data_IF_280557749364
#
_entry.id   IF_280557749364
#
_cell.length_a   1.000
_cell.length_b   1.000
_cell.length_c   1.000
_cell.angle_alpha   90.00
_cell.angle_beta   90.00
_cell.angle_gamma   90.00
#
_symmetry.space_group_name_H-M   'P 1'
#
loop_
_entity.id
_entity.type
_entity.pdbx_description
1 polymer ?
#
# COMPACT_ATOMS: atom_id res chain seq x y z
N UNK A 1 7.72 -14.11 3.60
CA UNK A 1 6.88 -13.22 3.68
C UNK A 1 5.23 -13.50 4.10
N UNK A 2 4.75 -13.77 5.20
CA UNK A 2 3.54 -14.01 5.36
C UNK A 2 2.37 -13.53 4.60
N UNK A 3 1.25 -14.44 4.68
CA UNK A 3 0.14 -14.03 3.26
C UNK A 3 -0.79 -12.66 4.60
N UNK A 4 -1.60 -11.54 4.02
CA UNK A 4 -2.34 -11.04 4.45
C UNK A 4 -1.53 -10.04 5.91
N UNK A 5 -0.36 -9.54 5.24
CA UNK A 5 0.53 -8.50 5.83
C UNK A 5 0.99 -7.38 5.16
N UNK A 6 1.37 -6.30 5.71
CA UNK A 6 2.06 -5.15 4.71
C UNK A 6 3.66 -5.28 5.49
N UNK A 7 4.50 -5.02 4.69
CA UNK A 7 6.01 -5.01 5.25
C UNK A 7 6.77 -3.90 4.87
N UNK A 8 7.51 -2.87 5.68
CA UNK A 8 7.81 -1.89 5.03
C UNK A 8 9.58 -2.18 5.64
N UNK A 9 10.70 -2.60 4.75
CA UNK A 9 11.95 -2.65 4.89
C UNK A 9 12.66 -1.88 5.77
N UNK A 10 13.44 -2.27 6.51
CA UNK A 10 14.08 -1.76 7.96
C UNK A 10 13.17 -1.58 8.60
N UNK A 11 11.69 -1.13 8.85
CA UNK A 11 11.22 -0.86 9.96
C UNK A 11 11.73 -1.75 11.33
N UNK A 12 10.65 -1.29 12.68
CA UNK A 12 11.17 -2.17 13.46
C UNK A 12 10.39 -3.18 13.93
N UNK A 13 9.50 -3.56 12.56
CA UNK A 13 8.59 -5.10 12.78
C UNK A 13 8.78 -5.84 11.46
N UNK A 14 10.31 -6.79 11.50
CA UNK A 14 10.59 -7.49 10.65
C UNK A 14 9.40 -9.05 10.20
N UNK A 15 8.51 -8.76 11.07
CA UNK A 15 6.95 -9.52 11.21
C UNK A 15 6.20 -8.73 9.89
N UNK A 16 6.42 -7.73 9.86
CA UNK A 16 5.27 -7.00 9.34
C UNK A 16 4.07 -6.60 9.64
N UNK A 17 2.97 -5.86 9.56
CA UNK A 17 1.68 -5.28 10.23
C UNK A 17 0.66 -6.41 9.17
N UNK A 18 -0.30 -7.02 10.06
CA UNK A 18 -1.64 -7.66 9.90
C UNK A 18 -2.01 -6.76 8.62
N UNK A 19 -3.21 -7.14 7.33
CA UNK A 19 -3.62 -5.93 6.82
C UNK A 19 -5.05 -6.44 7.42
N UNK A 20 -5.48 -4.83 8.30
CA UNK A 20 -7.17 -4.94 8.94
C UNK A 20 -7.92 -5.03 7.97
N UNK A 21 -7.74 -3.89 6.68
CA UNK A 21 -8.56 -3.85 6.10
C UNK A 21 -8.05 -3.80 4.72
N UNK A 22 -8.46 -4.43 3.24
CA UNK A 22 -8.25 -4.56 2.29
C UNK A 22 -9.77 -3.99 1.61
N UNK A 23 -9.68 -3.30 0.51
CA UNK A 23 -10.58 -3.11 -0.89
C UNK A 23 -10.29 -3.27 -2.11
N UNK A 24 -10.40 -4.22 -2.89
CA UNK A 24 -10.12 -3.85 -4.64
C UNK A 24 -11.66 -3.83 -5.34
N UNK A 25 -11.57 -2.58 -6.02
CA UNK A 25 -12.74 -1.61 -6.32
C UNK A 25 -12.38 -1.70 -8.16
N UNK A 26 -13.67 -1.83 -8.78
CA UNK A 26 -13.16 -1.55 -10.34
C UNK A 26 -14.64 -0.68 -10.66
N UNK A 27 -13.93 0.49 -11.51
CA UNK A 27 -14.98 1.62 -12.05
C UNK A 27 -14.26 1.76 -13.72
N UNK A 28 -15.64 2.32 -14.51
CA UNK A 28 -15.66 2.47 -15.38
C UNK A 28 -15.54 4.33 -16.30
N UNK A 29 -14.36 4.45 -16.70
CA UNK A 29 -13.83 5.83 -17.01
C UNK A 29 -13.56 5.72 -18.81
N UNK A 30 -15.09 6.61 -19.26
CA UNK A 30 -14.61 6.41 -20.84
C UNK A 30 -14.59 5.56 -21.78
N UNK A 31 -15.16 4.37 -21.06
CA UNK A 31 -14.87 2.98 -21.53
C UNK A 31 -13.82 2.00 -21.47
N UNK A 32 -13.06 2.79 -20.51
CA UNK A 32 -11.92 1.94 -19.71
C UNK A 32 -12.30 1.59 -18.49
N UNK A 33 -11.52 0.23 -17.94
CA UNK A 33 -11.74 -0.46 -16.35
C UNK A 33 -10.53 0.52 -15.77
N UNK A 34 -10.65 1.38 -14.72
CA UNK A 34 -9.59 1.66 -12.96
C UNK A 34 -9.96 0.79 -12.16
N UNK A 35 -8.74 0.11 -11.83
CA UNK A 35 -9.09 -0.52 -10.17
C UNK A 35 -8.39 0.85 -9.52
N UNK A 36 -9.00 0.75 -7.81
CA UNK A 36 -8.84 1.16 -6.64
C UNK A 36 -8.69 0.10 -5.57
N UNK A 37 -7.27 0.20 -5.35
CA UNK A 37 -6.73 -0.55 -3.89
C UNK A 37 -7.13 0.40 -2.86
N UNK A 38 -7.94 -0.05 -1.33
CA UNK A 38 -7.11 0.63 -0.20
C UNK A 38 -6.90 -0.72 0.54
N UNK A 39 -5.99 -0.34 1.32
CA UNK A 39 -5.34 -1.22 2.38
C UNK A 39 -4.66 -0.24 3.53
N UNK A 40 -5.45 -0.80 4.68
CA UNK A 40 -5.29 -0.28 6.42
C UNK A 40 -4.74 -1.73 6.75
N UNK A 41 -3.48 -1.17 7.57
CA UNK A 41 -3.01 -2.08 8.37
C UNK A 41 -3.76 -2.25 9.81
N UNK A 42 -3.38 -3.04 10.46
CA UNK A 42 -3.60 -3.00 12.16
C UNK A 42 -2.86 -2.27 12.67
N UNK A 43 -3.42 -2.12 13.81
CA UNK A 43 -1.89 -0.92 14.39
C UNK A 43 -0.79 -1.19 14.66
N UNK A 44 0.41 -1.15 14.49
CA UNK A 44 1.53 -1.47 14.78
C UNK A 44 1.85 -2.48 15.78
N UNK A 45 1.44 -1.38 17.07
CA UNK A 45 1.70 -2.11 18.21
C UNK A 45 0.74 -3.56 18.65
N UNK A 46 -0.50 -3.73 17.78
CA UNK A 46 -1.32 -4.78 18.06
C UNK A 46 -1.00 -6.28 17.83
N UNK A 47 0.20 -6.58 17.45
CA UNK A 47 0.37 -7.87 17.66
C UNK A 47 2.01 -7.98 18.61
N UNK A 48 2.67 -6.97 18.84
CA UNK A 48 4.27 -6.88 19.65
C UNK A 48 4.13 -5.31 19.47
N UNK A 49 4.29 -4.93 21.33
CA UNK A 49 5.00 -3.90 21.92
C UNK A 49 6.13 -3.70 21.84
N UNK A 50 6.75 -2.64 21.57
CA UNK A 50 7.92 -2.48 21.74
C UNK A 50 8.30 -1.44 22.63
N UNK A 51 8.77 -1.70 24.21
CA UNK A 51 9.21 -0.76 24.57
C UNK A 51 9.88 0.31 24.29
N UNK A 52 9.29 1.29 23.94
CA UNK A 52 9.86 2.40 23.32
C UNK A 52 9.27 3.75 23.74
N UNK A 53 8.92 3.68 25.13
CA UNK A 53 8.36 5.10 25.35
C UNK A 53 9.74 6.36 25.40
N UNK A 54 9.03 7.45 24.75
CA UNK A 54 9.97 8.50 25.19
C UNK A 54 11.20 8.47 26.81
N UNK A 55 10.18 8.12 27.80
CA UNK A 55 11.27 8.28 28.61
C UNK A 55 12.01 7.41 29.08
N UNK A 56 11.56 5.55 28.60
CA UNK A 56 12.47 4.85 28.78
C UNK A 56 13.93 4.70 27.39
N UNK A 57 13.56 5.66 26.13
CA UNK A 57 14.27 5.35 25.54
C UNK A 57 15.62 6.76 25.47
N UNK A 58 15.17 8.06 25.90
CA UNK A 58 15.73 8.48 27.07
C UNK A 58 17.12 8.28 28.24
N UNK A 59 16.04 7.00 29.13
CA UNK A 59 16.43 6.67 30.17
C UNK A 59 17.92 5.50 29.56
N UNK A 60 17.69 4.92 28.93
CA UNK A 60 18.64 3.74 28.18
C UNK A 60 19.62 4.50 27.22
N UNK A 61 19.49 5.35 26.78
CA UNK A 61 20.02 6.46 25.65
C UNK A 61 20.61 5.64 24.79
N UNK A 62 19.31 5.38 24.14
CA UNK A 62 18.68 4.72 22.57
C UNK A 62 19.01 5.37 21.54
N UNK A 63 20.23 5.78 20.99
CA UNK A 63 19.75 6.34 19.57
C UNK A 63 19.83 5.72 18.57
N UNK A 64 18.11 6.21 17.96
CA UNK A 64 17.77 5.22 16.76
C UNK A 64 18.57 6.66 15.10
N UNK A 65 19.24 5.78 14.47
CA UNK A 65 19.67 6.38 13.29
C UNK A 65 18.88 7.16 12.29
N UNK A 66 17.80 6.82 12.54
CA UNK A 66 15.83 7.89 11.70
C UNK A 66 15.07 7.70 12.64
N UNK A 67 14.19 8.05 12.39
CA UNK A 67 12.66 8.27 12.63
C UNK A 67 11.82 7.38 12.19
N UNK A 68 12.90 6.39 10.87
CA UNK A 68 11.96 5.06 10.05
C UNK A 68 12.72 3.88 10.99
N UNK A 69 13.91 4.27 11.93
CA UNK A 69 14.30 3.07 12.87
C UNK A 69 13.66 3.10 14.06
N UNK A 70 13.01 3.98 14.53
CA UNK A 70 12.16 4.58 16.15
C UNK A 70 11.03 3.80 15.96
N UNK A 71 11.12 3.12 17.24
CA UNK A 71 9.58 2.41 17.06
C UNK A 71 8.25 2.90 17.71
N UNK A 72 8.84 4.13 18.55
CA UNK A 72 8.14 5.31 18.99
C UNK A 72 7.14 6.10 17.86
N UNK A 73 8.22 6.67 17.25
CA UNK A 73 7.86 7.39 15.68
C UNK A 73 6.53 6.45 15.45
N UNK A 74 6.59 5.60 15.04
CA UNK A 74 5.84 4.29 14.21
C UNK A 74 4.35 4.34 15.09
N UNK A 75 4.57 4.20 16.29
CA UNK A 75 3.59 3.84 17.25
C UNK A 75 2.47 5.26 17.34
N UNK A 76 3.43 6.27 17.21
CA UNK A 76 2.44 7.53 17.16
C UNK A 76 1.81 7.86 16.33
N UNK A 77 1.71 7.03 15.00
CA UNK A 77 0.87 7.28 13.81
C UNK A 77 -0.14 5.58 13.58
N UNK A 78 0.07 5.21 14.69
CA UNK A 78 -0.82 4.61 14.90
C UNK A 78 -0.56 3.05 13.72
N UNK A 79 -1.12 3.43 12.43
CA UNK A 79 -1.25 2.42 11.51
C UNK A 79 -1.07 2.76 10.21
N UNK A 80 -0.58 2.13 9.11
CA UNK A 80 -0.85 2.36 7.79
C UNK A 80 -1.47 2.48 7.37
N UNK A 81 -2.40 3.50 6.02
CA UNK A 81 -2.94 3.86 5.24
C UNK A 81 -2.46 3.80 3.90
N UNK A 82 -2.81 3.07 2.59
CA UNK A 82 -2.26 2.91 1.42
C UNK A 82 -3.63 2.71 0.35
N UNK A 83 -3.62 3.79 -0.08
CA UNK A 83 -5.27 4.07 -0.74
C UNK A 83 -5.09 4.99 -1.97
N UNK A 84 -5.88 4.31 -2.92
CA UNK A 84 -6.28 5.54 -4.05
C UNK A 84 -8.03 6.05 -4.03
N UNK A 85 -8.70 6.02 -2.92
CA UNK A 85 -9.99 5.91 -2.72
C UNK A 85 -9.95 7.03 -1.87
N UNK A 86 -8.99 6.86 -0.17
CA UNK A 86 -9.08 7.44 0.70
C UNK A 86 -9.29 8.90 1.04
N UNK A 87 -8.49 9.26 0.02
CA UNK A 87 -7.99 10.81 0.02
C UNK A 87 -8.49 11.35 -1.66
N UNK A 88 -8.36 10.75 -2.24
CA UNK A 88 -9.36 11.25 -3.61
C UNK A 88 -9.41 9.96 -4.47
N UNK A 89 -10.04 10.05 -5.51
CA UNK A 89 -10.18 8.77 -6.56
C UNK A 89 -8.88 8.89 -7.74
N UNK A 90 -7.87 8.22 -7.92
CA UNK A 90 -6.92 8.30 -8.95
C UNK A 90 -6.70 7.18 -9.47
N UNK A 91 -6.63 5.82 -8.82
CA UNK A 91 -6.42 4.37 -9.42
C UNK A 91 -5.49 4.54 -9.93
N UNK A 92 -5.36 3.39 -11.06
CA UNK A 92 -4.92 3.03 -12.23
C UNK A 92 -5.76 2.24 -13.59
N UNK A 93 -5.60 2.76 -14.78
CA UNK A 93 -6.32 2.07 -15.91
C UNK A 93 -5.58 0.56 -16.26
N UNK A 94 -6.87 -0.35 -15.86
CA UNK A 94 -6.73 -1.80 -15.48
C UNK A 94 -6.59 -2.33 -17.31
N UNK A 95 -7.34 -2.25 -18.16
CA UNK A 95 -8.01 -2.76 -18.99
C UNK A 95 -9.00 -2.10 -20.24
N UNK A 96 -9.26 -2.41 -21.10
CA UNK A 96 -11.07 -1.79 -21.82
C UNK A 96 -11.72 -2.95 -20.89
N UNK A 97 -13.42 -2.16 -21.19
CA UNK A 97 -14.10 -2.70 -21.01
C UNK A 97 -14.47 -4.41 -21.25
N UNK A 98 -13.71 -4.37 -22.64
CA UNK A 98 -14.00 -5.88 -23.75
C UNK A 98 -13.21 -6.77 -22.73
N UNK A 99 -11.60 -6.61 -22.15
CA UNK A 99 -11.11 -7.10 -21.94
C UNK A 99 -11.19 -7.47 -20.17
N UNK A 100 -12.15 -7.05 -19.64
CA UNK A 100 -12.49 -7.15 -18.13
C UNK A 100 -13.19 -8.68 -18.20
N UNK A 101 -12.47 -9.54 -17.32
CA UNK A 101 -13.24 -10.99 -17.19
C UNK A 101 -11.68 -11.36 -16.25
N UNK A 102 -11.83 -12.00 -14.90
CA UNK A 102 -10.62 -13.12 -14.38
C UNK A 102 -9.32 -13.21 -15.20
N UNK A 103 -9.88 -14.60 -16.32
CA UNK A 103 -9.08 -14.63 -17.01
C UNK A 103 -7.99 -13.80 -17.48
N UNK A 104 -8.16 -12.33 -18.19
CA UNK A 104 -7.50 -11.30 -18.65
C UNK A 104 -6.54 -11.30 -17.67
N UNK A 105 -6.87 -11.02 -16.04
CA UNK A 105 -5.88 -10.74 -14.87
C UNK A 105 -4.81 -11.64 -14.15
N UNK A 106 -5.51 -13.06 -14.51
CA UNK A 106 -4.60 -14.31 -14.10
C UNK A 106 -3.11 -13.92 -14.82
N UNK A 107 -2.00 -13.54 -13.84
CA UNK A 107 -0.68 -14.00 -13.61
C UNK A 107 -0.09 -12.57 -14.42
N UNK A 108 -0.90 -11.42 -14.45
CA UNK A 108 -0.75 -9.83 -15.01
C UNK A 108 0.12 -9.45 -13.85
N UNK A 109 0.82 -8.11 -14.26
CA UNK A 109 1.98 -7.58 -13.39
C UNK A 109 1.18 -5.65 -14.20
N UNK A 110 0.69 -5.08 -13.04
CA UNK A 110 1.06 -3.64 -13.68
C UNK A 110 2.40 -2.86 -13.03
N UNK A 111 3.07 -1.85 -13.81
CA UNK A 111 3.38 -0.91 -12.91
C UNK A 111 2.59 0.62 -12.91
N UNK A 112 2.78 0.83 -11.84
CA UNK A 112 1.99 2.09 -11.58
C UNK A 112 3.05 3.48 -11.14
N UNK A 113 2.95 4.27 -11.53
CA UNK A 113 3.83 5.58 -10.91
C UNK A 113 5.31 4.80 -11.22
N UNK A 114 5.77 4.58 -12.34
CA UNK A 114 7.11 4.31 -12.63
C UNK A 114 8.10 5.19 -12.18
N UNK A 115 7.55 6.65 -12.76
CA UNK A 115 7.93 7.70 -12.59
C UNK A 115 7.70 8.72 -12.37
N UNK A 116 7.57 8.80 -10.25
CA UNK A 116 6.86 9.70 -9.95
C UNK A 116 7.50 10.98 -9.83
N UNK A 117 8.70 11.29 -10.80
CA UNK A 117 9.40 12.76 -10.66
C UNK A 117 8.64 13.24 -12.04
N UNK A 118 7.82 12.74 -13.04
CA UNK A 118 7.39 13.14 -13.54
C UNK A 118 6.12 13.83 -13.15
N UNK A 119 5.27 13.48 -12.24
CA UNK A 119 4.47 13.74 -11.74
C UNK A 119 4.37 15.39 -11.62
N UNK A 120 3.15 16.09 -12.24
CA UNK A 120 3.26 17.87 -11.85
C UNK A 120 2.95 18.05 -10.79
N UNK A 121 2.07 17.11 -9.77
CA UNK A 121 1.85 17.45 -8.33
C UNK A 121 1.76 15.82 -7.97
N UNK A 122 1.99 15.65 -7.05
CA UNK A 122 1.98 14.13 -5.88
C UNK A 122 0.45 13.96 -5.55
N UNK A 123 -0.41 14.81 -5.55
CA UNK A 123 -1.73 14.88 -5.90
C UNK A 123 -2.56 13.80 -7.01
N UNK A 124 -1.53 13.62 -7.97
CA UNK A 124 -1.83 13.08 -9.23
C UNK A 124 -1.15 12.02 -9.66
N UNK A 125 -0.29 11.07 -8.42
CA UNK A 125 -0.39 9.78 -7.85
C UNK A 125 -1.48 9.31 -8.03
N UNK A 126 -1.26 7.42 -8.36
CA UNK A 126 -2.54 6.65 -8.10
C UNK A 126 -2.67 6.60 -6.90
N UNK A 127 -1.88 6.47 -5.83
CA UNK A 127 -1.81 5.89 -4.23
C UNK A 127 -1.75 6.78 -3.79
N UNK A 128 -1.84 7.49 -2.59
CA UNK A 128 -1.59 7.95 -1.44
C UNK A 128 -1.20 7.08 -0.04
N UNK A 129 -0.57 7.75 0.77
CA UNK A 129 0.07 6.90 2.22
C UNK A 129 -0.03 7.82 3.37
N UNK A 130 -0.42 7.36 4.01
CA UNK A 130 -0.22 7.55 5.37
C UNK A 130 0.66 6.82 6.17
N UNK A 131 1.64 6.68 6.83
CA UNK A 131 2.46 6.02 7.29
C UNK A 131 3.17 6.34 8.63
N UNK A 132 4.25 6.99 8.14
CA UNK A 132 4.93 8.43 9.38
C UNK A 132 4.41 9.77 9.34
N UNK A 133 3.13 10.00 9.15
CA UNK A 133 2.52 11.36 8.23
C UNK A 133 2.12 11.26 6.86
N UNK A 134 1.74 12.56 6.41
CA UNK A 134 1.43 12.15 4.59
C UNK A 134 2.45 11.73 3.59
N UNK A 135 2.93 10.92 3.87
CA UNK A 135 4.19 10.65 2.96
C UNK A 135 3.85 10.35 1.72
N UNK A 136 4.58 9.85 0.65
CA UNK A 136 4.14 9.38 -0.74
C UNK A 136 4.72 7.86 -1.15
N UNK A 137 3.85 7.41 -1.56
CA UNK A 137 3.80 6.37 -2.80
C UNK A 137 3.76 6.04 -3.70
N UNK A 138 4.98 5.37 -4.40
CA UNK A 138 5.02 5.15 -5.99
C UNK A 138 6.13 3.96 -6.45
N UNK A 139 5.87 4.05 -7.68
CA UNK A 139 7.05 2.90 -8.21
C UNK A 139 6.34 1.76 -8.05
N UNK A 140 4.84 1.63 -8.02
CA UNK A 140 4.14 0.21 -7.65
C UNK A 140 4.26 -0.54 -9.09
N UNK A 141 4.54 -2.20 -8.17
CA UNK A 141 4.24 -3.00 -9.23
C UNK A 141 2.93 -3.99 -8.41
N UNK A 142 1.85 -4.14 -8.99
CA UNK A 142 1.12 -5.18 -8.32
C UNK A 142 0.22 -6.16 -9.43
N UNK A 143 1.01 -7.20 -8.84
CA UNK A 143 0.88 -8.66 -9.91
C UNK A 143 -0.50 -9.53 -9.37
N UNK A 144 -1.59 -9.73 -10.06
CA UNK A 144 -2.71 -10.77 -9.86
C UNK A 144 -2.54 -11.85 -9.92
N UNK A 145 -2.85 -13.09 -9.36
CA UNK A 145 -2.77 -14.40 -10.03
C UNK A 145 -3.61 -15.29 -9.30
N UNK A 146 -4.40 -15.98 -10.03
CA UNK A 146 -5.59 -16.41 -9.83
C UNK A 146 -5.32 -17.63 -9.21
N UNK A 147 -5.63 -18.18 -7.90
CA UNK A 147 -5.69 -19.50 -7.35
C UNK A 147 -6.28 -20.63 -7.90
N UNK A 148 -6.12 -21.46 -8.78
CA UNK A 148 -6.61 -22.63 -9.46
C UNK A 148 -7.62 -23.49 -8.68
N UNK A 149 -7.64 -23.35 -7.67
CA UNK A 149 -8.56 -24.21 -6.89
C UNK A 149 -9.76 -23.50 -5.96
N UNK A 150 -9.62 -22.02 -5.66
CA UNK A 150 -10.78 -21.17 -5.24
C UNK A 150 -11.57 -20.13 -6.45
N UNK A 151 -10.52 -19.80 -7.06
CA UNK A 151 -11.04 -18.67 -8.55
C UNK A 151 -10.78 -17.18 -7.92
N UNK A 152 -10.14 -17.13 -6.30
CA UNK A 152 -10.04 -15.83 -5.67
C UNK A 152 -8.94 -15.09 -6.51
N UNK A 153 -7.91 -14.11 -6.34
CA UNK A 153 -6.97 -14.00 -6.06
C UNK A 153 -6.20 -13.59 -5.38
N UNK A 154 -4.86 -14.10 -5.77
CA UNK A 154 -3.95 -13.47 -4.77
C UNK A 154 -2.91 -12.08 -5.26
N UNK A 155 -2.88 -11.16 -4.68
CA UNK A 155 -2.25 -9.96 -4.71
C UNK A 155 -0.83 -10.00 -4.18
N UNK A 156 0.23 -9.83 -5.03
CA UNK A 156 1.09 -9.39 -4.74
C UNK A 156 1.32 -7.99 -4.99
N UNK A 157 1.62 -6.85 -4.24
CA UNK A 157 1.98 -5.15 -4.51
C UNK A 157 3.06 -4.82 -3.53
N UNK A 158 4.01 -4.16 -4.41
CA UNK A 158 4.81 -3.68 -4.18
C UNK A 158 5.33 -2.02 -4.90
N UNK A 159 6.51 -1.33 -3.58
CA UNK A 159 6.44 -0.42 -4.61
C UNK A 159 7.22 0.57 -3.34
N UNK A 160 7.60 1.90 -3.40
CA UNK A 160 8.50 2.67 -2.76
C UNK A 160 7.64 3.61 -2.28
N UNK A 161 8.66 4.09 -0.87
CA UNK A 161 8.21 5.07 -0.40
C UNK A 161 9.03 6.03 -0.08
N UNK A 162 8.67 7.57 -0.11
CA UNK A 162 8.97 8.84 0.30
C UNK A 162 8.69 9.60 1.48
N UNK A 163 9.73 9.80 2.58
CA UNK A 163 9.47 10.42 3.72
C UNK A 163 9.02 11.56 3.47
N UNK A 164 8.45 12.11 2.80
CA UNK A 164 7.56 13.52 1.94
C UNK A 164 7.22 14.47 3.52
N UNK A 165 6.66 13.57 4.33
CA UNK A 165 5.99 14.27 5.69
C UNK A 165 7.22 15.27 6.48
N UNK A 166 8.39 14.72 6.59
CA UNK A 166 9.59 15.37 6.60
C UNK A 166 10.55 15.98 6.05
N UNK A 167 10.11 16.24 4.62
CA UNK A 167 10.52 17.07 3.41
C UNK A 167 11.29 16.15 2.58
N UNK A 168 11.26 15.06 3.09
CA UNK A 168 12.59 14.39 2.20
C UNK A 168 11.57 13.66 1.07
N UNK A 169 11.98 14.23 -0.49
CA UNK A 169 11.48 13.52 -1.13
C UNK A 169 12.08 12.49 -2.35
N UNK A 170 13.04 11.81 -1.93
CA UNK A 170 13.62 10.82 -2.56
C UNK A 170 12.84 9.36 -1.59
N UNK A 171 12.16 8.52 -3.18
CA UNK A 171 12.07 7.15 -2.41
C UNK A 171 12.71 5.83 -2.14
N UNK A 172 13.25 6.17 -1.17
CA UNK A 172 14.55 5.14 -0.65
C UNK A 172 14.12 3.56 0.11
N UNK A 173 13.25 4.37 0.87
CA UNK A 173 12.16 3.01 1.51
C UNK A 173 11.48 2.15 0.34
N UNK A 174 11.19 0.74 0.77
CA UNK A 174 10.49 -0.34 0.36
C UNK A 174 9.50 -0.38 1.08
N UNK A 175 8.21 -1.04 0.54
CA UNK A 175 7.02 -1.83 1.08
C UNK A 175 6.65 -3.09 0.48
N UNK A 176 5.97 -3.94 0.97
CA UNK A 176 5.66 -5.09 -0.15
C UNK A 176 4.38 -5.89 0.58
N UNK A 177 3.45 -6.16 0.05
CA UNK A 177 2.24 -6.67 0.36
C UNK A 177 1.97 -8.25 -0.24
N UNK A 178 1.70 -9.36 0.45
CA UNK A 178 0.76 -10.08 -0.33
C UNK A 178 -0.53 -10.55 0.39
N UNK A 179 -1.44 -10.38 -0.17
CA UNK A 179 -3.03 -10.72 -0.18
C UNK A 179 -3.39 -12.36 -0.45
N UNK A 180 -4.37 -12.97 0.29
CA UNK A 180 -4.42 -14.34 -0.44
C UNK A 180 -5.98 -14.17 -0.66
N UNK A 181 -6.74 -15.09 -1.56
CA UNK A 181 -8.27 -15.44 -1.62
C UNK A 181 -9.08 -13.98 -1.65
N UNK A 182 -8.79 -12.73 -2.71
CA UNK A 182 -9.68 -11.68 -3.00
C UNK A 182 -10.18 -11.89 -3.92
N UNK A 183 -11.37 -11.61 -3.50
CA UNK A 183 -12.75 -11.26 -4.58
C UNK A 183 -12.35 -10.79 -6.07
N UNK A 184 -12.07 -10.79 -6.87
CA UNK A 184 -12.17 -10.04 -8.29
C UNK A 184 -13.73 -8.93 -8.18
N UNK A 185 -13.38 -8.40 -8.45
CA UNK A 185 -14.34 -6.88 -8.55
C UNK A 185 -15.49 -6.72 -9.45
N UNK A 186 -16.55 -6.73 -8.90
CA UNK A 186 -17.72 -6.73 -9.85
C UNK A 186 -17.21 -5.28 -10.59
N UNK A 187 -17.53 -4.89 -11.89
CA UNK A 187 -17.38 -3.50 -12.41
C UNK A 187 -18.71 -2.39 -11.88
N UNK A 188 -18.30 -1.85 -11.00
CA UNK A 188 -19.48 -0.82 -11.03
C UNK A 188 -19.63 -0.03 -12.40
N UNK A 189 -20.73 -0.07 -12.55
CA UNK A 189 -21.38 0.81 -13.48
C UNK A 189 -21.60 1.79 -13.01
N UNK A 190 -20.76 3.03 -13.98
CA UNK A 190 -20.40 4.49 -13.23
C UNK A 190 -22.08 4.64 -12.91
N UNK A 191 -21.84 5.03 -11.60
CA UNK A 191 -23.52 5.89 -11.21
C UNK A 191 -23.57 7.23 -12.23
N UNK A 192 -24.89 7.32 -13.04
CA UNK A 192 -24.66 8.51 -14.15
C UNK A 192 -25.67 9.77 -13.11
#
# INVERSE_FOLDING_TARGET
MQPNRIYFAGNPWPEGHPVKEFQWSARLINGEVWFDLHLKSADYYSERDIDGSMEDADAEGVEYASDWEAPIVWENYHACTLSSTYWQSRGFKACSRQEYCPEFFDGREFSVDPAPEQAEDWDDLAFHIYLLGHDSAAKHRIKFEKAAETGLFNIRWTGKIAPAYTGNYEYTHDFSVYLENVEFPALADAAG
#
